data_IF_225934218192
#
_entry.id   IF_225934218192
#
_cell.length_a   1.000
_cell.length_b   1.000
_cell.length_c   1.000
_cell.angle_alpha   90.00
_cell.angle_beta   90.00
_cell.angle_gamma   90.00
#
_symmetry.space_group_name_H-M   'P 1'
#
loop_
_entity.id
_entity.type
_entity.pdbx_description
1 polymer ?
#
# COMPACT_ATOMS: atom_id res chain seq x y z
N UNK A 1 -10.39 10.06 -4.88
CA UNK A 1 -9.86 10.13 -3.61
C UNK A 1 -8.25 8.98 -4.44
N UNK A 2 -9.17 7.92 -5.39
CA UNK A 2 -8.02 7.12 -6.20
C UNK A 2 -6.84 8.10 -6.40
N UNK A 3 -6.96 9.07 -7.06
CA UNK A 3 -5.87 10.04 -8.18
C UNK A 3 -5.31 10.65 -6.88
N UNK A 4 -5.76 11.03 -5.52
CA UNK A 4 -4.98 11.22 -4.76
C UNK A 4 -4.03 10.22 -4.03
N UNK A 5 -4.85 9.45 -4.22
CA UNK A 5 -3.70 8.14 -3.86
C UNK A 5 -2.77 7.57 -4.58
N UNK A 6 -2.76 8.07 -5.98
CA UNK A 6 -1.55 7.28 -7.20
C UNK A 6 -0.80 8.47 -6.60
N UNK A 7 -1.05 9.59 -6.93
CA UNK A 7 -0.09 10.66 -6.15
C UNK A 7 0.77 10.43 -4.82
N UNK A 8 0.01 10.03 -3.70
CA UNK A 8 0.74 9.72 -2.70
C UNK A 8 1.67 8.32 -3.04
N UNK A 9 1.59 7.57 -3.59
CA UNK A 9 2.31 6.42 -4.25
C UNK A 9 4.01 6.68 -5.11
N UNK A 10 3.32 8.08 -5.70
CA UNK A 10 4.49 8.23 -6.34
C UNK A 10 5.25 8.85 -5.52
N UNK A 11 4.75 9.92 -4.34
CA UNK A 11 5.92 10.55 -3.48
C UNK A 11 6.53 9.71 -2.70
N UNK A 12 5.74 8.81 -2.50
CA UNK A 12 6.58 7.54 -0.85
C UNK A 12 7.64 7.15 -1.45
N UNK A 13 6.73 6.33 -3.56
CA UNK A 13 7.99 5.78 -3.85
C UNK A 13 9.03 6.17 -3.76
N UNK A 14 9.71 7.17 -4.06
CA UNK A 14 10.51 8.12 -4.09
C UNK A 14 11.50 7.48 -2.96
N UNK A 15 10.63 8.26 -1.27
CA UNK A 15 11.25 7.44 0.03
C UNK A 15 11.71 6.28 0.31
N UNK A 16 10.60 5.46 -0.54
CA UNK A 16 11.28 4.25 -0.27
C UNK A 16 12.09 3.43 -1.03
N UNK A 17 12.61 3.70 -2.03
CA UNK A 17 13.72 3.64 -2.96
C UNK A 17 14.42 4.19 -2.43
N UNK A 18 14.84 5.08 -1.96
CA UNK A 18 16.13 5.30 -0.89
C UNK A 18 16.46 4.38 0.19
N UNK A 19 15.76 3.97 0.58
CA UNK A 19 15.79 2.81 1.93
C UNK A 19 15.91 1.04 0.70
N UNK A 20 15.97 1.36 -0.26
CA UNK A 20 15.85 0.08 -1.43
C UNK A 20 14.93 -0.63 -1.29
N UNK A 21 13.77 -0.19 -0.88
CA UNK A 21 12.35 -0.79 -0.80
C UNK A 21 11.89 -0.27 -2.39
N UNK A 22 11.38 -1.05 -3.35
CA UNK A 22 10.82 -1.19 -4.60
C UNK A 22 9.36 -1.14 -4.35
N UNK A 23 9.13 -0.42 -5.46
CA UNK A 23 7.73 -0.07 -5.64
C UNK A 23 7.47 -0.91 -7.03
N UNK A 24 6.52 -1.98 -7.11
CA UNK A 24 5.96 -2.96 -7.92
C UNK A 24 4.46 -2.15 -9.11
N UNK A 25 3.96 -2.67 -9.50
CA UNK A 25 2.84 -2.53 -10.63
C UNK A 25 1.77 -1.65 -9.68
N UNK A 26 0.99 -1.05 -10.09
CA UNK A 26 -0.19 -0.38 -9.46
C UNK A 26 -0.97 -0.89 -10.66
N UNK A 27 -1.99 -1.90 -10.09
CA UNK A 27 -3.16 -2.15 -10.85
C UNK A 27 -4.10 -1.31 -10.17
N UNK A 28 -4.75 -1.08 -12.00
CA UNK A 28 -5.61 -0.02 -11.44
C UNK A 28 -6.97 -0.86 -12.07
N UNK A 29 -8.02 -0.88 -11.23
CA UNK A 29 -9.32 -1.83 -11.99
C UNK A 29 -10.46 -0.68 -11.79
N UNK A 30 -10.39 0.50 -13.07
CA UNK A 30 -11.50 1.45 -12.98
C UNK A 30 -13.23 1.05 -13.56
N UNK A 31 -13.76 2.30 -13.93
CA UNK A 31 -15.94 1.77 -13.55
C UNK A 31 -16.06 1.13 -14.49
N UNK A 32 -15.05 1.46 -15.66
CA UNK A 32 -15.50 0.48 -16.97
C UNK A 32 -15.31 -1.06 -16.59
N UNK A 33 -14.86 -1.70 -16.23
CA UNK A 33 -14.29 -3.17 -15.79
C UNK A 33 -15.31 -3.31 -14.65
N UNK A 34 -15.59 -2.40 -13.26
CA UNK A 34 -15.97 -2.77 -12.12
C UNK A 34 -16.77 -1.80 -11.27
N UNK A 35 -17.53 -1.90 -10.43
CA UNK A 35 -18.81 -1.52 -10.00
C UNK A 35 -18.41 -0.44 -9.02
N UNK A 36 -16.89 -1.46 -8.31
CA UNK A 36 -15.93 -0.25 -7.38
C UNK A 36 -14.61 -0.29 -7.89
N UNK A 37 -14.35 0.69 -8.29
CA UNK A 37 -12.80 0.81 -9.21
C UNK A 37 -11.94 0.76 -7.97
N UNK A 38 -10.69 0.14 -8.13
CA UNK A 38 -9.47 0.21 -7.19
C UNK A 38 -8.05 0.17 -7.55
N UNK A 39 -7.11 0.87 -6.80
CA UNK A 39 -5.47 1.08 -7.04
C UNK A 39 -5.03 -0.15 -5.77
N UNK A 40 -4.07 -0.68 -6.42
CA UNK A 40 -3.21 -1.57 -5.84
C UNK A 40 -2.13 -1.72 -5.93
N UNK A 41 -0.94 -1.50 -4.88
CA UNK A 41 0.57 -1.47 -4.90
C UNK A 41 1.11 -2.31 -4.37
N UNK A 42 2.26 -2.28 -4.66
CA UNK A 42 3.12 -3.92 -3.77
C UNK A 42 4.10 -3.12 -3.94
N UNK A 43 4.95 -3.66 -2.93
CA UNK A 43 6.36 -2.80 -2.22
C UNK A 43 7.11 -4.30 -1.60
N UNK A 44 8.39 -3.94 -2.29
CA UNK A 44 9.58 -5.32 -2.11
C UNK A 44 10.64 -4.97 -1.25
N UNK A 45 10.58 -4.90 0.17
CA UNK A 45 11.54 -4.64 0.97
C UNK A 45 12.42 -5.91 0.44
N UNK A 46 13.77 -6.25 -0.38
CA UNK A 46 14.47 -7.77 -0.81
C UNK A 46 14.49 -8.10 0.88
N UNK A 47 14.57 -9.26 0.72
CA UNK A 47 14.79 -10.19 1.38
C UNK A 47 14.45 -10.15 3.00
N UNK A 48 13.25 -9.18 3.06
CA UNK A 48 12.60 -8.67 4.43
C UNK A 48 11.14 -9.12 4.27
N UNK A 49 10.45 -8.07 3.68
CA UNK A 49 9.11 -7.95 3.41
C UNK A 49 8.56 -7.83 2.16
N UNK A 50 7.42 -8.04 2.42
CA UNK A 50 6.27 -8.03 1.09
C UNK A 50 5.04 -7.04 1.76
N UNK A 51 4.79 -5.78 1.31
CA UNK A 51 3.24 -5.10 1.19
C UNK A 51 2.60 -5.08 -0.18
N UNK A 52 1.54 -4.72 0.89
CA UNK A 52 0.33 -4.58 -0.54
C UNK A 52 -0.77 -3.35 0.26
N UNK A 53 -0.87 -2.56 -0.51
CA UNK A 53 -2.39 -1.73 -0.05
C UNK A 53 -3.41 -1.67 -1.80
N UNK A 54 -4.14 -1.75 -1.06
CA UNK A 54 -5.54 -1.76 -2.05
C UNK A 54 -6.45 -0.76 -2.06
N UNK A 55 -6.96 0.10 -2.48
CA UNK A 55 -7.98 1.22 -1.76
C UNK A 55 -9.14 1.08 -3.09
N UNK A 56 -10.22 1.11 -2.91
CA UNK A 56 -11.13 1.08 -3.56
C UNK A 56 -11.58 2.47 -3.55
N UNK A 57 -12.45 2.51 -4.62
CA UNK A 57 -13.22 4.07 -4.61
C UNK A 57 -14.54 4.21 -3.44
N UNK A 58 -14.48 3.36 -2.39
CA UNK A 58 -15.29 3.30 -1.34
C UNK A 58 -15.03 4.27 -0.21
N UNK A 59 -13.94 4.50 -0.44
CA UNK A 59 -12.76 4.06 0.46
C UNK A 59 -12.65 3.36 1.40
N UNK A 60 -12.40 2.00 1.06
CA UNK A 60 -12.46 0.92 2.20
C UNK A 60 -10.61 0.82 1.58
N UNK A 61 -9.86 0.55 2.29
CA UNK A 61 -8.77 0.28 2.17
C UNK A 61 -8.17 -1.41 2.64
N UNK A 62 -7.24 -2.03 2.42
CA UNK A 62 -6.40 -3.22 2.45
C UNK A 62 -5.40 -3.26 2.69
N UNK A 63 -4.53 -3.61 3.89
CA UNK A 63 -3.11 -3.64 4.01
C UNK A 63 -2.98 -5.16 4.23
N UNK A 64 -1.80 -5.38 3.74
CA UNK A 64 -1.04 -6.79 3.92
C UNK A 64 0.52 -6.55 4.14
N UNK A 65 1.13 -6.71 5.47
CA UNK A 65 2.83 -7.56 4.78
C UNK A 65 2.70 -8.61 5.21
N UNK A 66 3.79 -9.28 4.78
CA UNK A 66 4.17 -10.95 4.93
C UNK A 66 5.57 -10.05 5.00
N UNK A 67 6.12 -11.41 6.35
CA UNK A 67 7.60 -11.60 6.05
C UNK A 67 8.37 -12.73 5.24
N UNK A 68 9.31 -12.16 4.66
CA UNK A 68 9.80 -13.21 3.62
C UNK A 68 10.30 -14.20 3.73
N UNK A 69 10.70 -14.65 4.58
CA UNK A 69 11.82 -15.17 5.01
C UNK A 69 10.76 -16.45 5.69
N UNK A 70 9.68 -16.15 6.47
CA UNK A 70 8.87 -17.70 7.20
C UNK A 70 7.42 -17.09 6.42
N UNK A 71 7.34 -16.33 5.64
CA UNK A 71 6.20 -15.93 4.83
C UNK A 71 4.83 -16.06 5.96
N UNK A 72 5.34 -15.46 7.18
CA UNK A 72 4.31 -15.04 7.92
C UNK A 72 3.75 -14.02 7.95
N UNK A 73 2.07 -13.28 8.16
CA UNK A 73 1.34 -12.13 7.84
C UNK A 73 1.66 -11.34 9.20
N UNK A 74 2.22 -10.07 9.01
CA UNK A 74 2.93 -9.57 9.94
C UNK A 74 1.36 -8.54 10.12
N UNK A 75 0.99 -8.16 9.11
CA UNK A 75 -0.09 -6.96 9.45
C UNK A 75 -1.40 -7.42 7.95
N UNK A 76 -2.39 -7.57 8.40
CA UNK A 76 -3.22 -8.14 7.72
C UNK A 76 -4.42 -7.21 8.03
N UNK A 77 -5.24 -6.26 7.44
CA UNK A 77 -6.11 -5.14 8.00
C UNK A 77 -7.27 -4.54 6.76
N UNK A 78 -8.32 -4.41 7.49
CA UNK A 78 -9.54 -3.67 6.06
C UNK A 78 -9.15 -2.32 7.33
N UNK A 79 -9.46 -1.19 6.31
CA UNK A 79 -9.65 -0.07 7.03
C UNK A 79 -10.85 0.17 6.30
N UNK A 80 -11.33 1.51 6.93
CA UNK A 80 -12.70 2.40 6.46
C UNK A 80 -11.99 4.10 6.37
N UNK A 81 -11.83 4.69 5.40
CA UNK A 81 -10.87 5.61 5.29
C UNK A 81 -12.07 7.02 5.09
N UNK A 82 -11.91 7.89 5.85
CA UNK A 82 -12.21 9.48 5.49
C UNK A 82 -12.58 10.14 4.13
N UNK A 83 -12.92 10.90 3.66
CA UNK A 83 -13.12 11.81 2.37
C UNK A 83 -11.41 12.64 2.48
N UNK A 84 -11.12 13.42 3.76
CA UNK A 84 -10.43 14.06 4.16
C UNK A 84 -9.10 13.34 4.79
N UNK A 85 -8.81 12.15 4.72
CA UNK A 85 -8.07 11.46 5.01
C UNK A 85 -6.69 11.20 5.22
N UNK A 86 -5.64 11.56 5.86
CA UNK A 86 -3.92 11.50 5.29
C UNK A 86 -3.56 10.30 5.11
N UNK A 87 -3.16 9.77 4.16
CA UNK A 87 -2.35 8.62 4.01
C UNK A 87 -1.31 8.53 4.38
N UNK A 88 -0.05 9.36 4.61
CA UNK A 88 0.72 9.24 5.75
C UNK A 88 0.47 8.70 6.90
N UNK A 89 -0.68 9.32 7.83
CA UNK A 89 -1.13 8.81 8.84
C UNK A 89 -2.18 7.40 8.94
N UNK A 90 -2.93 7.29 8.13
CA UNK A 90 -3.27 5.99 7.77
C UNK A 90 -2.85 4.76 7.54
N UNK A 91 -1.69 4.67 6.49
CA UNK A 91 -0.89 4.05 6.42
C UNK A 91 0.21 3.67 7.24
N UNK A 92 0.83 5.12 8.26
CA UNK A 92 1.52 5.23 8.99
C UNK A 92 2.31 3.74 9.95
N UNK A 93 1.46 3.07 9.92
CA UNK A 93 2.18 1.36 10.79
C UNK A 93 2.91 0.62 9.33
N UNK A 94 1.96 0.69 8.75
CA UNK A 94 2.19 -0.08 7.23
C UNK A 94 3.53 0.14 6.51
N UNK A 95 3.89 1.54 6.32
CA UNK A 95 5.00 1.61 6.23
C UNK A 95 6.56 2.23 6.91
N UNK A 96 5.65 2.03 8.27
CA UNK A 96 6.58 1.33 9.58
C UNK A 96 7.45 -0.23 9.15
N UNK A 97 6.20 -1.06 9.13
CA UNK A 97 6.76 -2.40 8.96
C UNK A 97 7.59 -2.33 8.28
N UNK A 98 6.90 -2.72 6.82
CA UNK A 98 8.26 -2.51 5.71
C UNK A 98 9.21 -1.80 5.14
N UNK A 99 9.80 -0.94 6.29
CA UNK A 99 11.06 -0.45 6.40
C UNK A 99 11.79 -0.35 7.64
N UNK A 100 11.47 -1.46 8.34
CA UNK A 100 12.01 -2.07 9.24
C UNK A 100 13.54 -2.84 8.69
N UNK A 101 14.40 -2.65 8.97
CA UNK A 101 15.69 -3.12 8.77
C UNK A 101 15.75 -4.76 9.93
N UNK A 102 15.44 -5.74 9.49
CA UNK A 102 15.23 -7.05 9.88
C UNK A 102 16.59 -7.42 10.77
#
# INVERSE_FOLDING_TARGET
>A
MLDSFQYWIDEVKEQLQAKGIETEEINVVDSTISDNPSVTVHHYSPEKFIGLITLWETNAAFIEVLEYSSGETVISKHLQLQVNSDFNEVFKEYLSEISKEG
#
